data_IF_191942283745
#
_entry.id   IF_191942283745
#
_cell.length_a   1.000
_cell.length_b   1.000
_cell.length_c   1.000
_cell.angle_alpha   90.00
_cell.angle_beta   90.00
_cell.angle_gamma   90.00
#
_symmetry.space_group_name_H-M   'P 1'
#
loop_
_entity.id
_entity.type
_entity.pdbx_description
1 polymer ?
#
# COMPACT_ATOMS: atom_id res chain seq x y z
N UNK A 1 2.52 -5.84 0.44
CA UNK A 1 1.03 -6.53 0.48
C UNK A 1 -0.11 -5.59 0.65
N UNK A 2 -1.06 -5.52 -0.56
CA UNK A 2 -2.54 -4.58 -0.39
C UNK A 2 -3.57 -5.83 0.09
N UNK A 3 -3.96 -5.20 1.13
CA UNK A 3 -5.24 -6.17 2.08
C UNK A 3 -5.73 -5.06 2.68
N UNK A 4 -7.20 -5.36 1.74
CA UNK A 4 -8.59 -4.62 2.51
C UNK A 4 -9.04 -5.53 3.56
N UNK A 5 -8.38 -6.49 4.52
CA UNK A 5 -9.10 -7.08 5.23
C UNK A 5 -8.03 -6.62 6.51
N UNK A 6 -7.30 -5.27 6.41
CA UNK A 6 -6.25 -5.26 6.95
C UNK A 6 -7.12 -3.33 7.49
N UNK A 7 -7.48 -2.91 9.07
CA UNK A 7 -8.04 -1.55 8.89
C UNK A 7 -6.40 -0.46 9.07
N UNK A 8 -5.51 -0.74 9.14
CA UNK A 8 -4.48 0.33 8.77
C UNK A 8 -3.37 -0.41 8.39
N UNK A 9 -2.15 0.34 8.00
CA UNK A 9 -1.37 0.16 7.53
C UNK A 9 -0.01 -0.49 8.17
N UNK A 10 0.45 -1.40 7.71
CA UNK A 10 2.05 -2.13 9.34
C UNK A 10 2.72 -1.96 8.24
N UNK A 11 4.10 -2.26 8.74
CA UNK A 11 5.63 -1.81 8.35
C UNK A 11 6.00 -2.81 9.73
N UNK A 12 6.93 -3.87 9.06
CA UNK A 12 7.47 -4.52 9.92
C UNK A 12 8.69 -3.96 10.65
N UNK A 13 9.04 -4.27 12.28
CA UNK A 13 9.53 -3.61 13.15
C UNK A 13 11.05 -3.30 12.45
N UNK A 14 11.61 -4.64 11.52
CA UNK A 14 12.90 -4.35 11.19
C UNK A 14 13.32 -3.63 10.35
N UNK A 15 12.90 -3.13 9.80
CA UNK A 15 11.99 -1.70 8.44
C UNK A 15 12.59 -0.50 8.91
N UNK A 16 12.28 -0.36 10.23
CA UNK A 16 12.06 1.00 10.98
C UNK A 16 14.09 1.68 10.91
N UNK A 17 14.87 0.73 11.51
CA UNK A 17 16.33 1.18 11.69
C UNK A 17 16.83 1.57 9.80
N UNK A 18 16.32 0.83 9.16
CA UNK A 18 16.90 0.45 7.73
C UNK A 18 16.54 1.97 7.05
N UNK A 19 15.04 2.48 7.20
CA UNK A 19 14.39 3.57 6.79
C UNK A 19 14.65 4.56 7.27
N UNK A 20 15.42 4.85 8.71
CA UNK A 20 15.22 5.71 9.21
C UNK A 20 14.24 6.48 9.91
N UNK A 21 13.04 5.74 10.10
CA UNK A 21 11.72 5.91 10.65
C UNK A 21 11.81 6.64 11.83
N UNK A 22 11.20 7.57 12.45
CA UNK A 22 10.82 8.02 13.79
C UNK A 22 9.32 7.56 14.09
N UNK A 23 9.63 6.92 15.44
CA UNK A 23 8.13 6.34 15.88
C UNK A 23 7.11 7.29 17.10
N UNK A 24 6.42 7.68 16.61
CA UNK A 24 5.31 7.95 17.99
C UNK A 24 4.46 7.02 18.68
N UNK A 25 4.37 7.10 19.57
CA UNK A 25 3.86 6.34 20.99
C UNK A 25 2.54 5.91 20.37
N UNK A 26 2.72 4.77 19.65
CA UNK A 26 1.20 3.62 19.57
C UNK A 26 0.19 3.09 20.27
N UNK A 27 -1.21 3.02 20.17
CA UNK A 27 -1.58 2.23 21.23
C UNK A 27 -2.18 0.94 20.54
N UNK A 28 -2.58 0.43 21.05
CA UNK A 28 -3.06 -0.76 20.89
C UNK A 28 -2.60 -2.49 20.21
N UNK A 29 -2.95 -3.12 20.18
CA UNK A 29 -2.44 -4.36 19.54
C UNK A 29 -3.30 -5.00 18.27
N UNK A 30 -2.26 -5.47 17.01
CA UNK A 30 -2.83 -5.88 15.97
C UNK A 30 -3.02 -7.61 15.48
N UNK A 31 -4.06 -8.31 15.49
CA UNK A 31 -4.35 -9.83 15.71
C UNK A 31 -4.61 -9.75 13.88
N UNK A 32 -3.63 -10.47 13.43
CA UNK A 32 -4.23 -11.67 12.12
C UNK A 32 -5.07 -12.59 12.48
N UNK A 33 -6.51 -12.77 12.10
CA UNK A 33 -7.09 -13.79 11.82
C UNK A 33 -6.90 -15.41 12.73
N UNK A 34 -5.62 -15.59 12.23
CA UNK A 34 -5.17 -16.73 12.62
C UNK A 34 -3.72 -17.06 13.57
N UNK A 35 -3.34 -15.43 14.70
CA UNK A 35 -1.91 -15.28 14.97
C UNK A 35 -2.46 -14.91 16.15
N UNK A 36 -1.65 -14.82 16.82
CA UNK A 36 -1.72 -13.77 18.47
C UNK A 36 -1.60 -12.46 18.25
N UNK A 37 -2.28 -11.76 19.06
CA UNK A 37 -1.99 -10.28 19.02
C UNK A 37 -0.85 -9.75 19.14
N UNK A 38 -0.35 -9.04 18.25
CA UNK A 38 1.42 -8.14 18.38
C UNK A 38 0.51 -7.06 19.17
N UNK A 39 1.39 -6.38 19.99
CA UNK A 39 2.01 -5.01 20.25
C UNK A 39 2.55 -4.20 18.93
N UNK A 40 1.60 -2.84 18.78
CA UNK A 40 2.18 -2.04 17.89
C UNK A 40 3.36 -1.29 18.77
N UNK A 41 4.54 -1.51 17.92
CA UNK A 41 5.69 -0.72 18.78
C UNK A 41 6.04 0.78 18.69
N UNK A 42 4.95 0.68 17.35
CA UNK A 42 4.55 2.49 17.35
C UNK A 42 4.42 3.33 15.98
N UNK A 43 4.07 4.21 15.79
CA UNK A 43 3.25 4.52 14.31
C UNK A 43 4.21 5.63 13.66
N UNK A 44 4.65 5.22 12.63
CA UNK A 44 5.46 6.14 11.81
C UNK A 44 4.66 7.33 10.76
N UNK A 45 4.47 8.39 11.00
CA UNK A 45 3.50 9.54 10.55
C UNK A 45 3.95 10.37 9.58
N UNK A 46 3.27 9.89 8.27
CA UNK A 46 3.81 10.94 7.20
C UNK A 46 5.04 10.02 6.62
N UNK A 47 5.26 8.82 6.20
CA UNK A 47 5.75 8.04 5.65
C UNK A 47 5.60 8.08 3.75
N UNK A 48 6.45 9.28 3.29
CA UNK A 48 6.72 8.91 2.04
C UNK A 48 7.18 7.33 1.44
N UNK A 49 5.82 7.46 0.46
CA UNK A 49 5.82 6.01 -0.21
C UNK A 49 5.64 6.08 -1.80
N UNK A 50 5.99 5.09 -2.47
CA UNK A 50 5.87 4.88 -3.53
C UNK A 50 5.38 3.65 -4.41
N UNK A 51 4.25 4.01 -5.02
CA UNK A 51 3.63 2.45 -5.29
C UNK A 51 3.65 2.73 -6.81
N UNK A 52 3.94 1.74 -7.83
CA UNK A 52 4.38 2.02 -9.38
C UNK A 52 4.25 3.83 -9.49
N UNK A 53 3.75 4.86 -10.56
CA UNK A 53 3.65 5.81 -10.61
C UNK A 53 3.18 6.86 -9.47
N UNK A 54 2.80 6.18 -8.37
CA UNK A 54 2.68 6.76 -7.40
C UNK A 54 3.09 7.19 -6.18
N UNK A 55 3.31 8.52 -5.67
CA UNK A 55 4.17 9.07 -4.99
C UNK A 55 3.04 9.84 -4.06
N UNK A 56 3.31 9.37 -2.60
CA UNK A 56 2.03 10.01 -1.84
C UNK A 56 2.92 9.91 -0.30
N UNK A 57 2.31 9.96 0.85
CA UNK A 57 2.18 9.68 1.99
C UNK A 57 1.36 9.16 3.20
N UNK A 58 1.84 7.83 3.38
CA UNK A 58 0.64 7.38 4.91
C UNK A 58 1.77 6.91 6.07
N UNK A 59 0.56 7.11 6.81
CA UNK A 59 0.89 6.80 8.04
C UNK A 59 1.26 5.36 8.22
N UNK A 60 2.20 4.69 8.94
CA UNK A 60 2.66 3.11 8.88
C UNK A 60 2.65 2.89 10.26
N UNK A 61 1.72 1.83 10.51
CA UNK A 61 1.80 1.31 12.55
C UNK A 61 2.76 0.00 12.27
N UNK A 62 4.00 0.06 13.23
CA UNK A 62 4.91 -0.73 13.19
C UNK A 62 4.96 -2.06 14.09
N UNK A 63 4.45 -3.35 13.62
CA UNK A 63 4.46 -4.47 14.41
C UNK A 63 6.00 -5.68 14.18
N UNK A 64 5.59 -6.27 15.16
CA UNK A 64 6.17 -7.32 14.52
C UNK A 64 5.65 -8.50 14.06
N UNK A 65 5.80 -8.76 12.85
CA UNK A 65 5.22 -9.94 11.72
C UNK A 65 6.42 -10.20 10.97
N UNK A 66 6.14 -11.68 10.54
CA UNK A 66 6.93 -12.45 9.86
C UNK A 66 6.18 -12.60 8.31
N UNK A 67 5.25 -12.22 7.60
CA UNK A 67 5.07 -12.71 6.17
C UNK A 67 5.66 -11.84 5.28
N UNK A 68 5.18 -10.78 5.86
CA UNK A 68 5.47 -9.30 4.70
C UNK A 68 6.01 -8.23 5.14
N UNK A 69 6.86 -7.37 4.95
CA UNK A 69 7.88 -6.29 4.97
C UNK A 69 6.23 -4.98 5.24
N UNK A 70 5.71 -4.86 4.32
CA UNK A 70 4.59 -3.97 4.54
C UNK A 70 3.44 -4.09 3.79
N UNK A 71 2.19 -4.10 4.77
CA UNK A 71 0.94 -4.16 4.20
C UNK A 71 0.39 -2.85 4.15
N UNK A 72 -0.09 -2.56 2.97
CA UNK A 72 -1.04 -1.05 2.52
C UNK A 72 -2.08 -1.82 3.16
N UNK A 73 -3.25 -1.57 3.75
CA UNK A 73 -4.30 -1.53 4.29
C UNK A 73 -5.39 -0.78 3.83
N UNK A 74 -6.61 -0.70 4.71
CA UNK A 74 -7.97 -0.26 3.88
C UNK A 74 -7.95 1.44 4.18
N UNK A 75 -6.82 1.95 5.30
CA UNK A 75 -6.39 3.38 5.15
C UNK A 75 -5.65 3.92 4.16
N UNK A 76 -4.91 3.52 3.52
CA UNK A 76 -4.13 3.32 2.49
C UNK A 76 -4.98 3.56 0.91
N UNK A 77 -5.53 2.58 0.99
CA UNK A 77 -7.04 2.43 0.24
C UNK A 77 -7.92 3.92 -0.12
N UNK A 78 -8.52 3.76 0.84
CA UNK A 78 -9.61 5.07 1.18
C UNK A 78 -8.89 6.02 0.80
N UNK A 79 -7.37 6.67 1.56
CA UNK A 79 -7.08 7.88 1.58
C UNK A 79 -6.91 8.17 0.19
N UNK A 80 -6.37 6.92 -0.44
CA UNK A 80 -6.35 7.00 -2.12
C UNK A 80 -7.08 7.28 -3.20
N UNK A 81 -8.60 6.56 -2.71
CA UNK A 81 -9.45 6.35 -3.43
C UNK A 81 -8.94 5.37 -4.48
N UNK A 82 -8.39 4.26 -3.78
CA UNK A 82 -7.60 3.31 -4.88
C UNK A 82 -8.91 2.37 -4.47
N UNK A 83 -9.10 1.60 -5.78
CA UNK A 83 -9.99 0.35 -6.20
C UNK A 83 -9.03 -1.41 -6.56
N UNK A 84 -8.98 -1.97 -6.06
CA UNK A 84 -8.46 -3.24 -6.57
C UNK A 84 -9.02 -4.13 -7.46
N UNK A 85 -8.50 -4.00 -8.53
CA UNK A 85 -8.98 -5.01 -9.71
C UNK A 85 -8.07 -6.48 -9.76
N UNK A 86 -8.85 -7.44 -9.45
CA UNK A 86 -8.12 -8.72 -9.20
C UNK A 86 -7.97 -8.90 -10.62
N UNK A 87 -9.35 -9.11 -11.98
CA UNK A 87 -9.09 -9.76 -13.21
C UNK A 87 -8.19 -8.90 -13.73
N UNK A 88 -7.33 -8.08 -13.20
CA UNK A 88 -6.29 -7.26 -14.43
C UNK A 88 -5.43 -7.09 -13.29
N UNK A 89 -4.80 -7.92 -12.50
CA UNK A 89 -3.79 -8.43 -11.75
C UNK A 89 -3.46 -6.07 -11.07
N UNK A 90 -4.26 -5.87 -11.38
CA UNK A 90 -3.98 -3.85 -11.10
C UNK A 90 -4.78 -2.79 -10.17
N UNK A 91 -4.03 -1.91 -9.90
CA UNK A 91 -4.63 -0.82 -8.95
C UNK A 91 -5.19 0.06 -9.16
N UNK A 92 -6.26 0.71 -9.41
CA UNK A 92 -6.87 2.13 -9.75
C UNK A 92 -7.00 2.66 -9.08
N UNK A 93 -6.28 4.07 -9.27
CA UNK A 93 -6.39 5.18 -8.14
C UNK A 93 -7.14 6.25 -8.79
N UNK A 94 -7.84 6.81 -7.46
CA UNK A 94 -8.69 7.95 -8.49
C UNK A 94 -8.06 9.32 -7.88
N UNK A 95 -7.61 9.55 -9.62
CA UNK A 95 -6.96 11.28 -9.51
C UNK A 95 -5.85 11.30 -10.60
N UNK A 96 -5.16 12.23 -10.87
CA UNK A 96 -4.63 12.40 -12.17
C UNK A 96 -3.47 10.83 -12.68
N UNK A 97 -3.53 9.99 -11.99
CA UNK A 97 -2.07 9.19 -12.28
C UNK A 97 -2.87 7.89 -11.80
N UNK A 98 -2.91 7.22 -12.96
CA UNK A 98 -3.25 5.60 -12.92
C UNK A 98 -2.10 4.52 -12.94
N UNK A 99 -1.96 3.51 -11.95
CA UNK A 99 -1.15 2.95 -11.62
C UNK A 99 -1.30 1.63 -12.30
N UNK A 100 -0.60 1.41 -13.09
CA UNK A 100 -1.00 -0.03 -13.87
C UNK A 100 0.14 -0.76 -12.88
N UNK A 101 0.48 -2.12 -12.43
CA UNK A 101 0.93 -2.97 -12.33
C UNK A 101 1.90 -3.64 -13.38
N UNK A 102 2.00 -3.75 -14.40
CA UNK A 102 2.14 -3.94 -15.59
C UNK A 102 2.87 -3.03 -16.23
N UNK A 103 4.64 -2.47 -15.67
CA UNK A 103 5.19 -1.90 -16.69
C UNK A 103 5.40 -2.89 -17.42
N UNK A 104 5.28 -2.91 -19.01
CA UNK A 104 5.14 -3.78 -20.39
C UNK A 104 4.45 -4.25 -20.85
N UNK A 105 3.72 -3.17 -21.26
CA UNK A 105 2.58 -3.04 -22.33
C UNK A 105 1.89 -1.89 -22.90
N UNK A 106 3.31 -1.31 -23.85
CA UNK A 106 3.74 -0.05 -24.77
C UNK A 106 3.30 -0.39 -26.12
N UNK A 107 1.73 -1.22 -26.17
CA UNK A 107 1.00 -1.48 -27.45
C UNK A 107 -0.21 -1.03 -27.39
N UNK A 108 -0.81 -0.51 -26.57
CA UNK A 108 -1.87 -0.59 -26.92
C UNK A 108 -3.18 0.94 -27.00
N UNK A 109 -2.11 1.78 -27.22
CA UNK A 109 -2.38 2.82 -28.01
C UNK A 109 -2.00 3.36 -29.15
N UNK A 110 -1.50 2.97 -30.05
CA UNK A 110 -1.29 2.68 -31.31
C UNK A 110 -2.09 2.04 -32.39
N UNK A 111 -2.76 0.55 -32.04
CA UNK A 111 -3.39 0.23 -32.65
C UNK A 111 -4.81 -0.02 -33.45
N UNK A 112 -5.80 0.65 -32.19
CA UNK A 112 -7.17 0.57 -32.58
C UNK A 112 -8.40 1.45 -32.38
N UNK A 113 -7.83 2.50 -31.76
CA UNK A 113 -8.25 3.68 -31.65
C UNK A 113 -7.32 4.63 -32.78
N UNK A 114 -8.06 4.72 -33.92
CA UNK A 114 -7.94 5.70 -35.13
C UNK A 114 -8.28 5.33 -36.75
N UNK A 115 -9.09 6.81 -36.28
CA UNK A 115 -9.78 7.06 -38.17
C UNK A 115 -10.71 6.10 -38.26
N UNK A 116 -12.09 6.60 -38.58
CA UNK A 116 -12.56 8.01 -39.51
C UNK A 116 -13.05 6.98 -40.61
N UNK A 117 -13.98 6.00 -41.27
CA UNK A 117 -15.22 6.45 -42.15
C UNK A 117 -16.50 6.16 -41.67
#
# INVERSE_FOLDING_TARGET
MIDTGATHNYLVSSEVERLGLVLEKGVGRVKAINSAAQPIAGVAKSVLIKVGPFVGKTNLSVVVMDDFKLILGIEFLRDTRTSVLPHVDSLMMWGPNLVSSHAGRAEWREKFIGHAV
#
